data_IF_339006842136
#
_entry.id   IF_339006842136
#
_cell.length_a   1.000
_cell.length_b   1.000
_cell.length_c   1.000
_cell.angle_alpha   90.00
_cell.angle_beta   90.00
_cell.angle_gamma   90.00
#
_symmetry.space_group_name_H-M   'P 1'
#
loop_
_entity.id
_entity.type
_entity.pdbx_description
1 polymer ?
#
# COMPACT_ATOMS: atom_id res chain seq x y z
N UNK A 1 -30.51 13.18 -11.91
CA UNK A 1 -29.07 12.95 -11.55
C UNK A 1 -28.78 12.12 -13.28
N UNK A 2 -27.86 12.85 -13.51
CA UNK A 2 -26.63 12.20 -14.65
C UNK A 2 -25.44 12.25 -14.04
N UNK A 3 -24.75 11.29 -13.58
CA UNK A 3 -23.74 11.48 -13.12
C UNK A 3 -22.71 11.05 -14.32
N UNK A 4 -22.09 12.73 -15.02
CA UNK A 4 -20.83 11.83 -15.62
C UNK A 4 -19.80 11.56 -15.41
N UNK A 5 -19.26 10.47 -15.99
CA UNK A 5 -17.81 9.84 -15.34
C UNK A 5 -16.85 10.83 -15.75
N UNK A 6 -16.38 10.90 -13.76
CA UNK A 6 -15.62 12.08 -13.80
C UNK A 6 -14.00 11.44 -13.98
N UNK A 7 -13.50 10.72 -15.10
CA UNK A 7 -12.27 10.27 -15.94
C UNK A 7 -11.83 11.58 -16.25
N UNK A 8 -11.09 12.55 -15.38
CA UNK A 8 -9.89 12.89 -15.41
C UNK A 8 -9.30 12.49 -15.31
N UNK A 9 -8.23 11.61 -16.11
CA UNK A 9 -7.04 11.11 -16.46
C UNK A 9 -6.35 12.38 -16.28
N UNK A 10 -5.75 12.78 -15.17
CA UNK A 10 -4.69 13.93 -14.80
C UNK A 10 -3.25 12.88 -15.27
N UNK A 11 -2.54 13.64 -16.23
CA UNK A 11 -1.56 12.81 -16.98
C UNK A 11 -0.43 12.50 -16.28
N UNK A 12 -0.53 11.56 -15.62
CA UNK A 12 0.83 10.64 -15.54
C UNK A 12 0.78 10.28 -16.34
N UNK A 13 2.16 10.21 -17.18
CA UNK A 13 2.59 9.59 -18.50
C UNK A 13 2.25 8.27 -17.67
N UNK A 14 1.62 7.29 -18.33
CA UNK A 14 2.36 6.08 -18.98
C UNK A 14 3.41 6.14 -19.66
N UNK A 15 4.37 6.40 -19.92
CA UNK A 15 5.32 6.06 -20.34
C UNK A 15 4.63 5.40 -21.31
N UNK A 16 5.21 5.02 -22.79
CA UNK A 16 5.30 4.14 -23.59
C UNK A 16 6.49 2.62 -23.37
N UNK A 17 6.31 2.04 -22.16
CA UNK A 17 7.19 1.20 -21.61
C UNK A 17 6.56 0.10 -22.22
N UNK A 18 7.49 -0.08 -23.40
CA UNK A 18 7.57 -1.30 -24.49
C UNK A 18 6.83 -2.60 -23.25
N UNK A 19 5.83 -3.57 -24.25
CA UNK A 19 5.27 -4.56 -23.23
C UNK A 19 6.62 -5.50 -22.73
N UNK A 20 7.52 -5.44 -23.25
CA UNK A 20 8.14 -6.61 -22.95
C UNK A 20 9.05 -6.04 -21.37
N UNK A 21 9.71 -4.72 -21.76
CA UNK A 21 10.35 -4.29 -20.84
C UNK A 21 9.28 -4.36 -19.41
N UNK A 22 8.31 -4.02 -19.44
CA UNK A 22 7.16 -4.27 -18.21
C UNK A 22 6.70 -5.64 -17.46
N UNK A 23 6.39 -6.34 -18.78
CA UNK A 23 6.80 -8.17 -18.05
C UNK A 23 7.82 -8.45 -17.36
N UNK A 24 9.36 -7.91 -17.71
CA UNK A 24 10.54 -8.10 -17.51
C UNK A 24 10.37 -7.53 -15.93
N UNK A 25 10.10 -6.27 -15.58
CA UNK A 25 9.85 -5.62 -14.44
C UNK A 25 9.35 -6.35 -13.39
N UNK A 26 7.84 -6.67 -14.26
CA UNK A 26 6.95 -7.15 -12.92
C UNK A 26 7.44 -8.37 -12.53
N UNK A 27 7.75 -9.66 -13.46
CA UNK A 27 8.88 -10.72 -13.07
C UNK A 27 9.86 -10.32 -11.86
N UNK A 28 10.28 -9.65 -11.99
CA UNK A 28 11.70 -9.11 -11.23
C UNK A 28 11.12 -8.84 -10.06
N UNK A 29 9.83 -7.82 -9.37
CA UNK A 29 9.23 -7.38 -8.52
C UNK A 29 8.58 -8.22 -8.14
N UNK A 30 8.10 -9.35 -8.55
CA UNK A 30 7.62 -10.46 -8.07
C UNK A 30 8.50 -11.33 -6.86
N UNK A 31 9.68 -11.70 -7.88
CA UNK A 31 10.61 -12.42 -7.84
C UNK A 31 11.58 -12.26 -6.64
N UNK A 32 11.13 -10.75 -6.20
CA UNK A 32 11.44 -9.95 -4.53
C UNK A 32 10.37 -10.27 -3.90
N UNK A 33 9.18 -9.92 -4.22
CA UNK A 33 8.26 -10.40 -3.31
C UNK A 33 8.25 -11.85 -3.14
N UNK A 34 8.24 -12.68 -3.72
CA UNK A 34 8.25 -14.00 -3.38
C UNK A 34 9.52 -14.62 -2.51
N UNK A 35 10.83 -13.64 -2.62
CA UNK A 35 12.20 -14.22 -1.89
C UNK A 35 11.58 -13.36 -0.20
N UNK A 36 10.74 -12.52 0.25
CA UNK A 36 10.28 -11.91 1.33
C UNK A 36 9.73 -13.03 2.15
N UNK A 37 10.27 -13.12 3.64
CA UNK A 37 10.11 -14.41 4.42
C UNK A 37 9.76 -13.88 5.44
N UNK A 38 8.59 -14.14 6.30
CA UNK A 38 8.00 -13.53 7.83
C UNK A 38 8.69 -14.65 8.48
N UNK A 39 9.72 -14.18 9.20
CA UNK A 39 10.22 -14.77 10.05
C UNK A 39 9.45 -14.34 11.71
N UNK A 40 9.51 -15.22 12.89
CA UNK A 40 9.37 -15.20 14.44
C UNK A 40 9.96 -13.62 14.71
N UNK A 41 11.09 -13.15 13.56
CA UNK A 41 11.51 -12.08 14.28
C UNK A 41 11.16 -10.69 13.72
N UNK A 42 9.98 -10.84 12.71
CA UNK A 42 9.59 -10.03 11.25
C UNK A 42 10.01 -10.53 9.79
N UNK A 43 10.23 -9.01 9.09
CA UNK A 43 10.58 -9.46 7.39
C UNK A 43 11.83 -9.21 7.84
N UNK A 44 12.44 -10.16 7.63
CA UNK A 44 13.97 -10.56 6.97
C UNK A 44 14.36 -9.95 5.70
N UNK A 45 14.98 -8.80 5.55
CA UNK A 45 15.34 -8.13 4.40
C UNK A 45 16.69 -8.84 3.90
N UNK A 46 17.24 -9.52 3.34
CA UNK A 46 18.81 -9.57 3.00
C UNK A 46 20.26 -9.19 3.19
N UNK A 47 19.92 -8.03 3.63
CA UNK A 47 20.34 -7.04 4.06
C UNK A 47 21.39 -6.90 5.87
N UNK A 48 22.38 -7.05 5.67
CA UNK A 48 23.58 -7.14 6.89
C UNK A 48 23.57 -8.72 8.04
N UNK A 49 24.18 -9.27 7.99
CA UNK A 49 25.45 -10.09 8.82
C UNK A 49 25.05 -10.65 9.73
N UNK A 50 25.05 -12.07 9.76
CA UNK A 50 25.52 -13.14 10.77
C UNK A 50 25.93 -12.33 12.28
N UNK A 51 25.19 -12.62 13.41
CA UNK A 51 25.29 -13.23 14.39
C UNK A 51 24.50 -13.18 15.73
N UNK A 52 23.73 -14.36 16.51
CA UNK A 52 23.17 -14.23 17.90
C UNK A 52 21.89 -15.02 17.83
N UNK A 53 21.79 -16.11 17.63
CA UNK A 53 20.75 -17.04 18.16
C UNK A 53 20.53 -16.60 20.30
N UNK A 54 19.44 -16.64 19.91
CA UNK A 54 18.97 -16.63 21.77
C UNK A 54 17.35 -16.72 21.57
N UNK A 55 16.79 -17.88 21.76
CA UNK A 55 15.43 -18.53 21.62
C UNK A 55 14.73 -17.81 23.34
N UNK A 56 13.78 -17.56 22.69
CA UNK A 56 12.87 -17.74 24.07
C UNK A 56 11.79 -18.47 23.77
N UNK A 57 11.45 -19.34 23.94
CA UNK A 57 10.26 -20.06 23.91
C UNK A 57 8.53 -19.13 24.83
N UNK A 58 7.99 -19.08 23.91
CA UNK A 58 6.82 -18.50 24.32
C UNK A 58 5.42 -19.72 24.45
N UNK A 59 4.92 -20.12 25.27
CA UNK A 59 3.71 -20.86 25.29
C UNK A 59 2.45 -20.42 24.58
N UNK A 60 1.32 -21.59 24.07
CA UNK A 60 0.42 -21.56 23.37
C UNK A 60 -0.45 -21.14 24.21
N UNK A 61 -1.35 -20.13 23.50
CA UNK A 61 -2.57 -19.10 23.84
C UNK A 61 -3.71 -20.11 23.75
N UNK A 62 -4.68 -20.22 24.53
CA UNK A 62 -5.86 -21.21 24.77
C UNK A 62 -6.86 -20.42 23.68
N UNK A 63 -7.41 -21.30 22.35
CA UNK A 63 -8.35 -20.90 21.64
C UNK A 63 -9.26 -20.67 22.47
N UNK A 64 -10.13 -19.30 22.25
CA UNK A 64 -11.35 -18.71 22.40
C UNK A 64 -12.03 -18.77 20.96
N UNK A 65 -13.17 -19.84 20.68
CA UNK A 65 -13.82 -20.09 20.05
C UNK A 65 -14.84 -18.27 19.44
N UNK A 66 -14.46 -17.76 18.49
CA UNK A 66 -15.51 -16.61 18.16
C UNK A 66 -16.10 -17.23 16.59
N UNK A 67 -17.26 -17.41 17.25
CA UNK A 67 -18.52 -18.19 16.17
C UNK A 67 -18.74 -17.02 15.52
N UNK A 68 -18.52 -16.53 14.29
CA UNK A 68 -19.06 -15.99 13.32
C UNK A 68 -18.38 -15.70 12.09
N UNK A 69 -18.57 -17.07 11.30
CA UNK A 69 -17.46 -17.27 10.18
C UNK A 69 -19.33 -17.89 9.00
N UNK A 70 -19.48 -16.72 8.24
CA UNK A 70 -20.44 -16.71 7.43
C UNK A 70 -19.88 -17.53 6.75
N UNK A 71 -20.52 -19.04 5.53
CA UNK A 71 -20.03 -19.51 4.54
C UNK A 71 -20.24 -18.22 3.72
N UNK A 72 -18.88 -17.64 2.93
CA UNK A 72 -18.77 -17.71 1.60
C UNK A 72 -18.69 -18.59 0.49
N UNK A 73 -19.92 -18.19 -0.51
CA UNK A 73 -19.28 -18.69 -1.54
C UNK A 73 -18.05 -19.37 -2.13
N UNK A 74 -17.52 -20.42 -2.21
CA UNK A 74 -16.57 -20.74 -2.81
C UNK A 74 -15.67 -20.30 -4.41
N UNK A 75 -16.27 -19.51 -4.92
CA UNK A 75 -16.05 -19.09 -6.26
C UNK A 75 -15.37 -17.78 -6.84
N UNK A 76 -14.66 -17.40 -5.83
CA UNK A 76 -13.64 -16.24 -6.38
C UNK A 76 -12.60 -16.61 -5.81
N UNK A 77 -12.12 -18.01 -7.23
CA UNK A 77 -10.71 -18.39 -6.68
C UNK A 77 -9.55 -16.68 -6.88
N UNK A 78 -9.35 -16.00 -6.31
CA UNK A 78 -8.03 -14.76 -6.46
C UNK A 78 -7.52 -15.66 -7.63
N UNK A 79 -7.03 -15.84 -8.65
CA UNK A 79 -6.08 -15.84 -10.14
C UNK A 79 -4.93 -14.72 -9.60
N UNK A 80 -3.75 -15.14 -8.99
CA UNK A 80 -2.38 -14.65 -9.17
C UNK A 80 -2.49 -13.54 -10.70
N UNK A 81 -1.89 -12.55 -10.30
CA UNK A 81 -2.01 -11.50 -11.56
C UNK A 81 -0.33 -11.90 -11.91
N UNK A 82 0.20 -12.48 -12.66
CA UNK A 82 1.54 -12.69 -13.46
C UNK A 82 1.93 -12.27 -14.14
N UNK A 83 0.96 -11.33 -15.14
CA UNK A 83 1.25 -10.60 -16.51
C UNK A 83 0.85 -9.17 -16.20
N UNK A 84 1.89 -8.57 -16.92
CA UNK A 84 1.89 -7.22 -16.65
C UNK A 84 0.80 -6.68 -17.31
N UNK A 85 0.16 -6.90 -18.34
CA UNK A 85 -1.14 -5.94 -19.15
C UNK A 85 -2.41 -6.51 -18.27
N UNK A 86 -2.21 -7.78 -17.82
CA UNK A 86 -3.48 -7.86 -16.69
C UNK A 86 -3.42 -7.07 -15.62
N UNK A 87 -2.35 -7.03 -14.90
CA UNK A 87 -2.28 -5.96 -14.20
C UNK A 87 -2.42 -4.76 -14.04
N UNK A 88 -2.11 -3.94 -15.44
CA UNK A 88 -2.76 -2.64 -16.03
C UNK A 88 -4.10 -2.93 -16.03
N UNK A 89 -4.64 -3.53 -16.79
CA UNK A 89 -6.10 -4.52 -16.72
C UNK A 89 -6.73 -3.85 -15.17
N UNK A 90 -6.49 -4.16 -14.86
CA UNK A 90 -7.04 -4.45 -13.61
C UNK A 90 -6.46 -3.18 -12.74
N UNK A 91 -5.94 -2.70 -12.37
CA UNK A 91 -5.39 -1.41 -11.52
C UNK A 91 -6.24 -0.18 -12.59
N UNK A 92 -6.41 -0.10 -14.14
CA UNK A 92 -7.23 0.75 -14.94
C UNK A 92 -8.91 0.77 -14.40
N UNK A 93 -8.89 -0.64 -13.53
CA UNK A 93 -10.54 -0.51 -13.37
C UNK A 93 -10.68 -0.63 -11.85
N UNK A 94 -9.64 -0.04 -11.01
CA UNK A 94 -9.94 0.41 -9.53
C UNK A 94 -11.04 1.23 -9.51
N UNK A 95 -11.57 1.18 -8.78
CA UNK A 95 -12.89 2.10 -7.98
C UNK A 95 -12.67 3.21 -6.25
N UNK A 96 -11.50 2.41 -6.44
CA UNK A 96 -11.16 3.46 -5.13
C UNK A 96 -9.64 2.36 -4.41
N UNK A 97 -8.60 3.15 -3.90
CA UNK A 97 -7.51 2.40 -3.01
C UNK A 97 -7.34 2.58 -1.70
N UNK A 98 -7.16 1.31 -0.96
CA UNK A 98 -7.50 1.56 0.31
C UNK A 98 -6.13 1.32 0.89
N UNK A 99 -5.46 1.85 2.08
CA UNK A 99 -4.34 1.64 2.45
C UNK A 99 -4.76 1.45 4.20
N UNK A 100 -4.92 0.20 4.55
CA UNK A 100 -4.86 -0.03 5.58
C UNK A 100 -3.59 -0.18 6.63
N UNK A 101 -3.10 0.32 6.91
CA UNK A 101 -1.87 0.37 8.17
C UNK A 101 -0.39 0.37 6.85
N UNK A 102 -0.80 1.23 5.99
CA UNK A 102 -0.13 1.49 4.88
C UNK A 102 1.42 2.36 4.95
N UNK A 103 2.39 1.47 6.31
CA UNK A 103 3.55 1.97 6.80
C UNK A 103 4.60 2.72 5.47
N UNK A 104 5.35 2.55 5.43
CA UNK A 104 6.47 3.40 4.66
C UNK A 104 5.33 3.64 3.22
N UNK A 105 4.72 3.20 2.60
CA UNK A 105 4.04 2.98 1.73
C UNK A 105 2.60 4.86 1.22
N UNK A 106 1.83 5.11 2.75
CA UNK A 106 1.03 5.70 2.77
C UNK A 106 1.41 7.23 1.24
N UNK A 107 2.42 7.48 1.21
CA UNK A 107 2.57 8.99 0.40
C UNK A 107 2.54 8.13 -1.08
N UNK A 108 2.91 7.24 -1.32
CA UNK A 108 2.55 6.66 -2.47
C UNK A 108 1.48 6.07 -2.79
N UNK A 109 0.65 5.51 -2.25
CA UNK A 109 -0.78 5.05 -2.41
C UNK A 109 -1.64 5.91 -2.36
N UNK A 110 -1.85 7.20 -1.90
CA UNK A 110 -2.10 8.75 -2.32
C UNK A 110 -1.72 9.10 -3.58
N UNK A 111 -0.29 8.94 -4.07
CA UNK A 111 0.25 9.56 -4.92
C UNK A 111 -0.20 8.90 -6.87
N UNK A 112 -0.56 7.43 -6.02
CA UNK A 112 -1.04 6.17 -7.12
C UNK A 112 -2.71 6.54 -7.07
N UNK A 113 -3.22 6.43 -6.63
CA UNK A 113 -4.88 6.80 -6.52
C UNK A 113 -4.88 8.03 -7.01
N UNK A 114 -4.18 9.38 -6.73
CA UNK A 114 -4.58 10.43 -7.80
C UNK A 114 -4.12 10.30 -9.19
N UNK A 115 -2.82 9.62 -9.39
CA UNK A 115 -2.75 9.56 -10.84
C UNK A 115 -3.86 8.55 -11.81
N UNK A 116 -4.61 7.64 -10.74
CA UNK A 116 -5.76 6.84 -11.49
C UNK A 116 -7.02 8.06 -11.68
N UNK A 117 -6.76 9.10 -10.99
CA UNK A 117 -8.09 9.91 -10.53
C UNK A 117 -9.06 9.13 -9.61
N UNK A 118 -8.62 8.24 -8.62
CA UNK A 118 -9.92 7.24 -8.10
C UNK A 118 -9.73 7.94 -6.69
N UNK A 119 -10.52 7.54 -5.82
CA UNK A 119 -10.94 8.19 -4.52
C UNK A 119 -10.46 6.89 -3.97
N UNK A 120 -8.95 7.68 -2.60
CA UNK A 120 -8.75 5.98 -1.45
C UNK A 120 -8.82 6.99 -0.12
N UNK A 121 -8.74 6.01 0.17
CA UNK A 121 -8.87 5.93 1.95
C UNK A 121 -7.51 5.80 2.61
N UNK A 122 -6.88 6.28 3.80
CA UNK A 122 -6.08 5.51 4.57
C UNK A 122 -5.74 5.42 6.17
N UNK A 123 -5.03 4.50 6.43
CA UNK A 123 -5.61 4.62 8.00
C UNK A 123 -4.03 4.65 8.43
N UNK A 124 -3.78 6.11 9.23
CA UNK A 124 -2.31 6.32 8.96
C UNK A 124 -2.07 5.68 10.08
N UNK A 125 -0.28 5.16 10.15
CA UNK A 125 0.06 5.10 11.50
C UNK A 125 1.54 5.22 11.63
N UNK A 126 2.47 5.02 10.89
CA UNK A 126 3.70 5.46 11.08
C UNK A 126 4.50 6.76 10.99
N UNK A 127 5.15 7.31 11.02
CA UNK A 127 5.42 8.97 10.11
C UNK A 127 6.86 8.05 9.65
N UNK A 128 7.77 7.49 9.96
CA UNK A 128 9.05 7.18 9.64
C UNK A 128 10.41 8.44 9.25
N UNK A 129 9.94 9.51 9.88
CA UNK A 129 10.47 11.02 9.88
C UNK A 129 11.61 10.97 9.07
N UNK A 130 12.53 9.88 9.79
CA UNK A 130 13.79 9.95 9.51
C UNK A 130 14.17 9.23 7.73
N UNK A 131 13.40 7.99 7.30
CA UNK A 131 13.25 7.66 6.10
C UNK A 131 13.02 9.14 5.12
N UNK A 132 11.59 9.72 5.56
CA UNK A 132 10.79 10.71 4.89
C UNK A 132 11.07 12.18 5.50
N UNK A 133 12.35 12.36 5.61
CA UNK A 133 12.91 13.35 5.88
C UNK A 133 12.78 14.49 5.25
N UNK A 134 12.57 14.55 4.23
CA UNK A 134 11.93 15.66 2.52
C UNK A 134 10.25 15.91 2.91
N UNK A 135 9.45 15.35 3.52
CA UNK A 135 8.17 15.25 3.90
C UNK A 135 8.08 16.58 4.78
N UNK A 136 7.16 17.58 4.01
CA UNK A 136 6.63 18.89 5.01
C UNK A 136 5.66 19.41 4.83
N UNK A 137 5.03 19.96 5.27
CA UNK A 137 3.26 20.51 5.70
C UNK A 137 3.81 21.60 4.55
N UNK A 138 2.81 22.26 4.22
CA UNK A 138 2.81 23.78 3.00
C UNK A 138 3.44 24.74 3.99
N UNK A 139 3.57 24.94 5.25
CA UNK A 139 3.93 25.92 6.21
C UNK A 139 5.05 25.72 6.23
N UNK A 140 6.20 24.95 5.48
CA UNK A 140 7.51 24.41 5.79
C UNK A 140 7.98 23.63 6.76
N UNK A 141 7.15 23.23 7.60
CA UNK A 141 7.38 22.31 9.12
C UNK A 141 6.88 20.94 8.81
N UNK A 142 8.55 20.16 9.32
CA UNK A 142 8.69 19.12 9.34
C UNK A 142 8.07 17.75 9.58
N UNK A 143 7.83 17.23 8.33
CA UNK A 143 6.58 15.66 9.18
C UNK A 143 7.63 14.78 9.90
N UNK A 144 6.79 14.98 11.04
CA UNK A 144 7.55 14.10 12.58
C UNK A 144 6.44 13.43 13.48
N UNK A 145 5.59 13.91 13.43
CA UNK A 145 4.56 13.05 14.36
C UNK A 145 3.42 13.15 13.69
N UNK A 146 2.45 12.04 14.21
CA UNK A 146 1.33 11.49 13.50
C UNK A 146 -0.01 12.49 12.71
N UNK A 147 0.27 13.57 13.84
CA UNK A 147 -0.64 15.21 13.47
C UNK A 147 -0.34 15.82 12.23
N UNK A 148 1.26 15.44 12.09
CA UNK A 148 1.56 15.99 10.72
C UNK A 148 1.89 15.13 9.71
N UNK A 149 1.51 13.94 10.01
CA UNK A 149 1.75 12.75 9.01
C UNK A 149 -0.21 13.15 8.15
N UNK A 150 -0.96 13.19 9.14
CA UNK A 150 -2.40 13.20 8.88
C UNK A 150 -2.80 14.79 8.05
N UNK A 151 -2.25 15.78 8.54
CA UNK A 151 -2.12 16.70 8.02
C UNK A 151 -1.18 16.90 6.62
N UNK A 152 -0.49 16.04 6.44
CA UNK A 152 0.83 16.40 5.34
C UNK A 152 -0.29 15.31 4.17
N UNK A 153 -0.95 14.60 4.90
CA UNK A 153 -1.95 13.54 3.48
C UNK A 153 -3.15 14.38 3.14
N UNK A 154 -3.69 15.36 3.89
CA UNK A 154 -4.86 16.11 3.40
C UNK A 154 -4.50 17.40 3.07
N UNK A 155 -2.93 17.81 2.76
CA UNK A 155 -2.59 18.97 2.36
C UNK A 155 -2.28 18.52 0.72
N UNK A 156 -2.49 17.14 0.21
CA UNK A 156 -2.43 16.59 -1.05
C UNK A 156 -3.53 17.05 -1.81
N UNK A 157 -4.59 16.81 -1.16
CA UNK A 157 -5.98 16.77 -1.98
C UNK A 157 -7.03 17.44 -1.60
N UNK A 158 -7.24 19.02 -2.00
CA UNK A 158 -7.95 19.27 -1.50
C UNK A 158 -9.31 19.12 -0.78
N UNK A 159 -9.53 18.01 -1.76
CA UNK A 159 -11.19 17.05 -1.49
C UNK A 159 -10.78 16.11 -0.28
N UNK A 160 -9.72 15.50 0.37
CA UNK A 160 -9.73 14.40 1.68
C UNK A 160 -9.88 15.69 2.61
N UNK A 161 -10.36 14.34 3.82
CA UNK A 161 -10.66 14.69 5.13
C UNK A 161 -10.52 13.77 5.65
N UNK A 162 -10.36 14.24 7.10
CA UNK A 162 -9.73 12.97 8.02
C UNK A 162 -11.39 12.57 8.90
N UNK A 163 -11.57 11.64 8.94
CA UNK A 163 -12.70 11.32 9.93
C UNK A 163 -12.11 10.58 11.17
N UNK A 164 -13.35 10.02 11.96
CA UNK A 164 -12.88 9.66 13.20
C UNK A 164 -14.35 8.42 13.28
N UNK A 165 -14.23 7.39 13.71
CA UNK A 165 -15.32 6.35 13.98
C UNK A 165 -15.70 6.68 15.38
#
# INVERSE_FOLDING_TARGET
>A
FHAEPFVRLAQCRADDTDSFDAQRWLKGERSKADSISWTTRGLQHEDEDTSGEHGCDNPPIPESESSCIQEYDEEDQACEVTDADDARDLLSRTALVLGLHPDQAAGDIVRFADCLGVPWCIVPCCVYSDLFAKRRLKDGTRVSTHEHLVRWLEERNPEARVETL
#
